data_IF_832629208849
#
_entry.id   IF_832629208849
#
_cell.length_a   1.000
_cell.length_b   1.000
_cell.length_c   1.000
_cell.angle_alpha   90.00
_cell.angle_beta   90.00
_cell.angle_gamma   90.00
#
_symmetry.space_group_name_H-M   'P 1'
#
loop_
_entity.id
_entity.type
_entity.pdbx_description
1 polymer ?
#
# COMPACT_ATOMS: atom_id res chain seq x y z
N UNK A 1 6.65 -21.97 -6.63
CA UNK A 1 7.20 -20.27 -6.48
C UNK A 1 5.48 -19.48 -5.90
N UNK A 2 6.29 -18.32 -5.04
CA UNK A 2 4.88 -17.86 -4.84
C UNK A 2 4.60 -17.10 -5.97
N UNK A 3 3.24 -16.37 -6.25
CA UNK A 3 2.65 -15.36 -7.48
C UNK A 3 3.11 -14.45 -7.09
N UNK A 4 3.54 -13.74 -7.90
CA UNK A 4 3.56 -11.98 -7.02
C UNK A 4 2.33 -11.33 -7.14
N UNK A 5 2.09 -10.05 -6.78
CA UNK A 5 0.53 -9.94 -6.90
C UNK A 5 0.60 -8.48 -7.42
N UNK A 6 -0.61 -8.06 -7.51
CA UNK A 6 -0.63 -6.70 -8.39
C UNK A 6 -1.74 -5.97 -7.91
N UNK A 7 -1.43 -4.84 -6.81
CA UNK A 7 -2.22 -4.16 -6.08
C UNK A 7 -3.01 -2.63 -6.10
N UNK A 8 -4.18 -2.65 -6.77
CA UNK A 8 -4.60 -1.36 -7.09
C UNK A 8 -4.68 -0.52 -5.96
N UNK A 9 -4.19 0.75 -5.73
CA UNK A 9 -4.61 1.32 -4.98
C UNK A 9 -5.70 2.19 -4.93
N UNK A 10 -6.33 2.94 -3.89
CA UNK A 10 -7.55 4.14 -3.96
C UNK A 10 -7.10 4.80 -2.91
N UNK A 11 -7.08 6.18 -3.25
CA UNK A 11 -6.61 7.03 -1.63
C UNK A 11 -8.22 7.33 -2.37
N UNK A 12 -8.64 7.25 -0.98
CA UNK A 12 -10.21 7.96 -0.17
C UNK A 12 -9.90 9.27 0.70
N UNK A 13 -10.76 9.94 0.15
CA UNK A 13 -11.57 11.68 0.83
C UNK A 13 -12.89 11.81 0.95
N UNK A 14 -13.13 12.22 1.76
CA UNK A 14 -14.73 12.41 2.20
C UNK A 14 -15.78 11.54 0.84
N UNK A 15 -15.06 10.64 1.11
CA UNK A 15 -16.61 8.88 0.71
C UNK A 15 -16.02 9.07 -0.46
N UNK A 16 -15.28 9.58 -1.15
CA UNK A 16 -14.62 9.46 -3.12
C UNK A 16 -13.15 8.93 -3.14
N UNK A 17 -13.60 8.22 -4.29
CA UNK A 17 -11.77 8.25 -4.70
C UNK A 17 -11.37 9.27 -5.08
N UNK A 18 -9.86 9.62 -5.12
CA UNK A 18 -9.19 10.74 -5.44
C UNK A 18 -7.91 10.26 -5.93
N UNK A 19 -7.05 11.48 -6.76
CA UNK A 19 -6.05 11.25 -7.42
C UNK A 19 -5.08 12.05 -7.33
N UNK A 20 -3.96 12.44 -6.69
CA UNK A 20 -3.42 13.28 -6.63
C UNK A 20 -1.81 13.37 -7.42
N UNK A 21 -0.75 14.00 -7.59
CA UNK A 21 0.03 14.24 -7.83
C UNK A 21 0.90 14.66 -6.21
N UNK A 22 1.45 13.97 -5.49
CA UNK A 22 2.40 14.31 -3.81
C UNK A 22 0.86 14.83 -3.23
N UNK A 23 -0.07 13.73 -3.33
CA UNK A 23 -1.41 14.43 -2.44
C UNK A 23 -1.65 16.05 -2.71
N UNK A 24 -1.17 16.29 -3.81
CA UNK A 24 -1.86 17.52 -4.02
C UNK A 24 -2.72 17.95 -5.26
N UNK A 25 -3.66 18.37 -5.48
CA UNK A 25 -4.16 18.93 -6.92
C UNK A 25 -5.17 17.80 -6.77
N UNK A 26 -5.81 16.95 -5.81
CA UNK A 26 -6.75 15.90 -6.11
C UNK A 26 -7.82 16.00 -6.95
N UNK A 27 -7.96 15.48 -7.46
CA UNK A 27 -9.20 14.98 -8.64
C UNK A 27 -10.20 13.77 -8.32
N UNK A 28 -11.57 13.83 -8.11
CA UNK A 28 -12.50 12.68 -8.17
C UNK A 28 -11.99 11.74 -9.39
N UNK A 29 -11.78 10.03 -9.04
CA UNK A 29 -12.06 9.37 -10.04
C UNK A 29 -13.05 8.37 -9.50
N UNK A 30 -13.88 8.46 -8.49
CA UNK A 30 -15.24 8.08 -8.63
C UNK A 30 -15.82 7.63 -7.55
N UNK A 31 -16.74 6.56 -7.35
CA UNK A 31 -17.29 5.98 -6.47
C UNK A 31 -16.03 4.76 -6.01
N UNK A 32 -16.15 4.48 -4.49
CA UNK A 32 -14.85 3.95 -4.09
C UNK A 32 -15.37 2.14 -4.60
N UNK A 33 -16.95 1.83 -4.07
CA UNK A 33 -17.74 0.83 -4.44
C UNK A 33 -17.36 0.29 -6.04
N UNK A 34 -17.38 0.58 -7.02
CA UNK A 34 -17.52 0.65 -8.70
C UNK A 34 -16.14 0.61 -9.11
N UNK A 35 -15.37 1.60 -8.40
CA UNK A 35 -14.16 0.96 -8.58
C UNK A 35 -13.66 0.09 -8.27
N UNK A 36 -13.80 -0.67 -7.26
CA UNK A 36 -13.16 -1.61 -6.52
C UNK A 36 -13.78 -3.04 -7.11
N UNK A 37 -15.30 -3.29 -7.63
CA UNK A 37 -15.80 -4.28 -8.37
C UNK A 37 -15.04 -4.29 -9.55
N UNK A 38 -14.65 -3.01 -10.63
CA UNK A 38 -14.13 -3.33 -11.52
C UNK A 38 -12.74 -3.69 -11.42
N UNK A 39 -11.70 -3.40 -9.98
CA UNK A 39 -10.57 -4.10 -9.78
C UNK A 39 -10.77 -5.89 -9.99
N UNK A 40 -11.84 -6.15 -8.97
CA UNK A 40 -12.11 -6.96 -8.69
C UNK A 40 -12.42 -8.02 -10.07
N UNK A 41 -13.27 -7.46 -11.13
CA UNK A 41 -13.46 -8.25 -12.11
C UNK A 41 -12.20 -7.76 -13.32
N UNK A 42 -11.49 -7.19 -13.39
CA UNK A 42 -9.85 -7.32 -13.65
C UNK A 42 -9.21 -8.03 -13.02
N UNK A 43 -9.33 -9.02 -12.19
CA UNK A 43 -8.61 -9.68 -11.57
C UNK A 43 -7.56 -9.27 -11.02
N UNK A 44 -7.55 -8.28 -9.98
CA UNK A 44 -6.87 -7.64 -8.89
C UNK A 44 -6.68 -8.83 -8.35
N UNK A 45 -5.12 -8.72 -7.59
CA UNK A 45 -4.99 -9.67 -6.53
C UNK A 45 -5.38 -9.40 -4.91
N UNK A 46 -5.26 -8.33 -4.87
CA UNK A 46 -6.09 -7.72 -3.45
C UNK A 46 -6.08 -5.70 -4.17
N UNK A 47 -6.60 -5.41 -3.07
CA UNK A 47 -7.15 -3.73 -3.15
C UNK A 47 -6.57 -3.14 -1.87
N UNK A 48 -6.08 -1.93 -2.01
CA UNK A 48 -6.03 -1.13 -1.25
C UNK A 48 -6.51 0.21 -0.95
N UNK A 49 -7.06 0.28 0.71
CA UNK A 49 -7.60 1.77 0.76
C UNK A 49 -6.99 2.52 1.30
N UNK A 50 -6.75 3.82 1.31
CA UNK A 50 -6.08 5.24 1.88
C UNK A 50 -6.91 5.69 2.29
N UNK A 51 -7.27 6.00 3.10
CA UNK A 51 -7.43 7.30 3.84
C UNK A 51 -6.81 8.39 4.28
N UNK A 52 -6.78 9.28 3.37
CA UNK A 52 -5.82 9.95 2.99
C UNK A 52 -5.88 11.23 3.84
N UNK A 53 -7.10 11.37 4.44
CA UNK A 53 -8.17 12.89 5.37
C UNK A 53 -8.34 12.55 6.38
N UNK A 54 -8.12 11.12 7.09
CA UNK A 54 -8.31 10.18 8.56
C UNK A 54 -8.43 11.74 10.02
N UNK A 55 -9.56 12.26 10.13
CA UNK A 55 -9.73 12.89 11.09
C UNK A 55 -10.84 12.25 11.73
N UNK A 56 -10.97 12.71 13.28
CA UNK A 56 -12.02 12.02 13.89
C UNK A 56 -13.07 12.45 13.41
N UNK A 57 -13.66 13.10 12.78
CA UNK A 57 -15.34 13.14 11.79
C UNK A 57 -15.25 12.16 10.89
N UNK A 58 -14.13 12.04 10.09
CA UNK A 58 -14.62 11.02 8.52
C UNK A 58 -14.51 9.59 9.06
N UNK A 59 -14.02 9.01 10.16
CA UNK A 59 -13.96 7.60 10.71
C UNK A 59 -15.39 6.55 9.99
N UNK A 60 -16.54 7.14 10.62
CA UNK A 60 -17.77 6.57 10.92
C UNK A 60 -17.76 6.53 8.72
N UNK A 61 -17.96 7.46 8.01
CA UNK A 61 -17.73 7.27 6.87
C UNK A 61 -16.97 6.17 6.11
N UNK A 62 -15.09 6.30 6.45
CA UNK A 62 -14.15 4.94 5.69
C UNK A 62 -14.82 3.90 6.28
N UNK A 63 -15.75 3.15 7.39
CA UNK A 63 -15.85 2.38 7.85
C UNK A 63 -17.42 1.79 6.91
N UNK A 64 -18.04 2.52 6.70
CA UNK A 64 -19.64 2.28 5.56
C UNK A 64 -18.78 1.91 4.46
N UNK A 65 -17.84 2.47 3.82
CA UNK A 65 -17.09 2.23 2.65
C UNK A 65 -16.71 1.14 2.52
N UNK A 66 -15.90 0.37 3.60
CA UNK A 66 -15.66 -0.53 3.81
C UNK A 66 -16.52 -1.13 4.05
N UNK A 67 -17.41 -1.70 4.62
CA UNK A 67 -18.53 -2.61 4.66
C UNK A 67 -19.36 -2.64 3.40
N UNK A 68 -19.44 -1.86 2.79
CA UNK A 68 -20.15 -1.38 1.13
C UNK A 68 -19.25 -1.66 0.47
N UNK A 69 -17.92 -2.27 0.33
CA UNK A 69 -17.00 -2.61 -0.87
C UNK A 69 -16.87 -4.07 -0.11
N UNK A 70 -16.82 -4.82 0.48
CA UNK A 70 -16.15 -6.53 1.38
C UNK A 70 -17.74 -6.71 0.85
N UNK A 71 -18.62 -6.32 1.44
CA UNK A 71 -19.81 -6.77 0.42
C UNK A 71 -20.01 -7.24 -1.17
N UNK A 72 -19.02 -6.35 -1.82
CA UNK A 72 -19.14 -6.56 -3.17
C UNK A 72 -17.84 -7.09 -3.99
N UNK A 73 -17.24 -7.34 -3.05
CA UNK A 73 -15.51 -7.72 -3.57
C UNK A 73 -15.17 -9.00 -2.88
N UNK A 74 -14.51 -9.89 -3.59
CA UNK A 74 -14.04 -11.01 -2.88
C UNK A 74 -12.66 -11.46 -2.92
N UNK A 75 -11.76 -10.04 -2.98
CA UNK A 75 -10.02 -10.43 -2.86
C UNK A 75 -9.96 -9.72 -1.96
N UNK A 76 -8.86 -9.76 -1.48
CA UNK A 76 -8.47 -9.38 0.09
C UNK A 76 -8.14 -7.49 -0.13
N UNK A 77 -8.57 -7.22 1.12
CA UNK A 77 -8.51 -5.65 1.45
C UNK A 77 -7.69 -5.34 2.23
N UNK A 78 -6.63 -4.29 1.90
CA UNK A 78 -6.03 -3.68 3.00
C UNK A 78 -6.92 -2.24 3.35
N UNK A 79 -6.47 -2.26 4.37
CA UNK A 79 -7.76 -0.69 4.74
C UNK A 79 -5.93 0.04 5.62
N UNK A 80 -5.66 1.65 5.51
CA UNK A 80 -5.03 2.35 6.12
C UNK A 80 -5.45 3.62 6.39
N UNK A 81 -4.96 4.68 6.80
CA UNK A 81 -5.27 5.96 7.51
C UNK A 81 -6.05 5.72 8.81
N UNK A 82 -5.37 7.02 9.72
CA UNK A 82 -6.45 6.81 10.99
C UNK A 82 -6.34 6.23 12.01
N UNK A 83 -5.34 4.63 11.86
CA UNK A 83 -5.31 3.94 13.01
C UNK A 83 -3.68 4.48 13.77
N UNK A 84 -4.75 4.56 15.25
CA UNK A 84 -4.35 4.95 16.54
C UNK A 84 -4.15 4.11 17.47
N UNK A 85 -4.72 2.86 17.45
CA UNK A 85 -4.63 1.96 18.80
C UNK A 85 -4.93 0.87 18.18
N UNK A 86 -4.99 -0.09 18.68
CA UNK A 86 -5.63 -1.55 18.39
C UNK A 86 -7.12 -1.56 18.58
N UNK A 87 -7.57 -1.26 18.94
CA UNK A 87 -9.31 -0.89 19.06
C UNK A 87 -9.48 -0.70 17.73
N UNK A 88 -8.57 0.55 16.83
CA UNK A 88 -9.26 1.03 15.67
C UNK A 88 -8.81 -0.42 14.75
N UNK A 89 -7.79 -1.35 14.74
CA UNK A 89 -7.64 -2.26 13.82
C UNK A 89 -8.90 -3.08 14.49
N UNK A 90 -9.46 -3.63 15.11
CA UNK A 90 -10.81 -4.10 15.43
C UNK A 90 -12.07 -3.81 14.76
N UNK A 91 -11.65 -2.25 14.70
CA UNK A 91 -13.00 -1.55 13.64
C UNK A 91 -13.07 -1.82 12.10
N UNK A 92 -11.88 -1.63 11.57
CA UNK A 92 -11.61 -2.16 10.55
C UNK A 92 -11.82 -3.44 9.65
N UNK A 93 -11.22 -4.24 10.79
CA UNK A 93 -11.43 -5.95 10.73
C UNK A 93 -13.36 -6.11 10.34
N UNK A 94 -13.49 -5.45 11.65
CA UNK A 94 -15.17 -6.09 11.55
C UNK A 94 -15.77 -5.29 10.63
N UNK A 95 -15.40 -4.35 10.05
CA UNK A 95 -16.20 -3.49 8.95
C UNK A 95 -15.87 -4.41 7.51
N UNK A 96 -14.63 -5.18 7.48
CA UNK A 96 -14.65 -6.57 6.70
C UNK A 96 -13.49 -6.09 5.39
N UNK A 97 -12.15 -5.42 6.42
CA UNK A 97 -11.10 -5.70 5.78
C UNK A 97 -10.36 -6.70 6.44
N UNK A 98 -9.61 -7.00 5.62
CA UNK A 98 -8.66 -7.99 5.98
C UNK A 98 -7.25 -7.77 6.20
N UNK A 99 -6.85 -7.23 5.70
CA UNK A 99 -5.51 -6.14 6.48
C UNK A 99 -5.75 -5.08 6.84
N UNK A 100 -4.80 -4.41 7.92
CA UNK A 100 -4.86 -2.79 8.59
C UNK A 100 -3.38 -2.53 8.66
N UNK A 101 -3.32 -1.31 7.59
CA UNK A 101 -2.12 -0.21 7.55
C UNK A 101 -1.70 0.73 8.08
N UNK A 102 -0.43 0.87 9.21
CA UNK A 102 -0.18 1.90 9.81
C UNK A 102 0.72 2.20 9.64
N UNK A 103 0.84 3.70 9.56
CA UNK A 103 2.39 4.45 9.53
C UNK A 103 2.86 4.87 10.53
N UNK A 104 2.43 6.65 10.83
CA UNK A 104 2.66 7.35 11.62
C UNK A 104 2.35 6.61 13.12
N UNK A 105 1.45 6.35 13.33
CA UNK A 105 0.83 5.61 14.52
C UNK A 105 2.19 4.23 14.99
N UNK A 106 2.44 3.78 14.29
CA UNK A 106 3.60 2.36 14.37
C UNK A 106 5.04 3.52 14.72
N UNK A 107 5.48 4.71 14.14
CA UNK A 107 6.62 5.09 14.29
C UNK A 107 6.38 5.77 15.90
N UNK A 108 4.89 6.50 15.87
CA UNK A 108 5.14 7.12 17.36
C UNK A 108 5.16 6.18 18.59
N UNK A 109 4.65 4.89 18.24
CA UNK A 109 4.20 3.71 19.39
C UNK A 109 4.49 2.68 18.52
N UNK A 110 5.57 2.30 18.53
CA UNK A 110 6.29 0.87 17.72
C UNK A 110 5.42 -0.52 18.48
N UNK A 111 5.18 -0.70 19.41
CA UNK A 111 4.76 -2.09 20.39
C UNK A 111 3.16 -1.98 19.77
N UNK A 112 2.14 -0.82 19.19
CA UNK A 112 1.40 -1.13 18.75
C UNK A 112 1.35 -2.04 17.48
N UNK A 113 2.33 -2.60 16.82
CA UNK A 113 2.65 -3.55 15.52
C UNK A 113 2.59 -4.53 16.71
N UNK A 114 3.00 -4.90 17.59
CA UNK A 114 3.57 -6.38 18.38
C UNK A 114 2.40 -6.40 18.87
N UNK A 115 1.68 -5.46 19.35
CA UNK A 115 -0.03 -5.27 20.48
C UNK A 115 -0.51 -6.12 19.62
N UNK A 116 -0.82 -5.41 18.66
CA UNK A 116 -1.62 -5.93 17.13
C UNK A 116 -1.95 -7.30 16.76
N UNK A 117 0.08 -7.55 16.14
CA UNK A 117 0.17 -8.62 15.85
C UNK A 117 -0.39 -9.83 16.75
N UNK A 118 -0.31 -9.22 17.94
CA UNK A 118 -0.52 -10.51 19.09
C UNK A 118 -2.00 -11.25 19.11
N UNK A 119 -2.49 -10.09 18.96
CA UNK A 119 -3.76 -10.42 19.31
C UNK A 119 -4.89 -10.78 17.39
N UNK A 120 -4.77 -10.41 16.93
CA UNK A 120 -4.87 -10.57 15.35
C UNK A 120 -4.27 -11.39 14.34
N UNK A 121 -2.86 -11.73 14.54
CA UNK A 121 -2.19 -12.47 13.58
C UNK A 121 -1.39 -11.43 13.08
N UNK A 122 -0.10 -11.71 12.68
CA UNK A 122 0.89 -10.86 11.60
C UNK A 122 0.26 -10.65 10.18
N UNK A 123 -0.22 -11.48 9.76
CA UNK A 123 -0.66 -11.37 8.44
C UNK A 123 -1.88 -10.40 8.15
N UNK A 124 -2.35 -9.98 9.11
CA UNK A 124 -3.56 -8.43 9.24
C UNK A 124 -2.56 -7.09 9.34
N UNK A 125 -1.14 -7.28 9.77
CA UNK A 125 -0.57 -5.99 9.60
C UNK A 125 0.40 -5.90 8.56
N UNK A 126 -0.10 -4.61 8.25
CA UNK A 126 0.75 -4.27 7.31
C UNK A 126 1.02 -2.85 7.87
N UNK A 127 2.73 -2.59 7.68
CA UNK A 127 3.41 -1.48 7.88
C UNK A 127 3.81 -0.32 6.89
N UNK A 128 2.77 0.56 6.73
CA UNK A 128 3.28 1.58 4.96
C UNK A 128 4.56 2.54 5.84
N UNK A 129 5.08 2.57 5.11
CA UNK A 129 6.15 2.83 4.84
C UNK A 129 6.92 3.89 4.16
N UNK A 130 6.95 5.44 4.46
CA UNK A 130 6.73 6.39 3.33
C UNK A 130 8.68 7.22 3.70
N UNK A 131 8.92 6.53 2.28
CA UNK A 131 10.61 6.75 2.47
C UNK A 131 11.22 8.13 1.67
N UNK A 132 12.17 8.83 1.72
CA UNK A 132 12.69 9.51 1.52
C UNK A 132 14.04 9.69 0.95
N UNK A 133 14.45 9.86 0.12
CA UNK A 133 16.13 9.73 -0.35
C UNK A 133 16.91 10.86 0.34
N UNK A 134 17.72 10.74 1.35
CA UNK A 134 18.39 12.12 1.68
C UNK A 134 19.74 12.05 1.48
N UNK A 135 20.86 10.86 1.12
CA UNK A 135 21.79 10.70 0.38
C UNK A 135 21.69 9.51 -0.51
N UNK A 136 22.99 9.36 -1.37
CA UNK A 136 22.81 7.74 -2.07
C UNK A 136 23.28 7.08 -1.47
N UNK A 137 21.73 6.14 -1.78
CA UNK A 137 21.62 4.87 -1.15
C UNK A 137 21.07 4.74 0.83
N UNK A 138 21.05 6.59 0.91
CA UNK A 138 19.92 6.68 2.51
C UNK A 138 18.91 7.20 2.12
N UNK A 139 18.07 6.70 3.03
CA UNK A 139 16.39 6.86 3.31
C UNK A 139 15.82 7.11 4.25
N UNK A 140 14.99 8.36 4.36
CA UNK A 140 15.16 8.93 5.94
C UNK A 140 12.82 8.39 5.97
N UNK A 141 12.68 8.10 7.05
CA UNK A 141 11.03 7.62 6.87
C UNK A 141 10.46 8.69 7.32
N UNK A 142 9.45 8.86 6.74
CA UNK A 142 8.56 10.44 7.09
C UNK A 142 6.98 9.52 7.22
N UNK A 143 6.58 10.57 8.39
CA UNK A 143 5.09 10.67 8.76
C UNK A 143 3.86 11.90 8.21
N UNK A 144 3.24 11.63 8.45
CA UNK A 144 1.81 12.54 8.32
C UNK A 144 1.89 12.83 6.93
N UNK A 145 1.54 11.96 6.13
CA UNK A 145 1.91 11.66 4.72
C UNK A 145 2.58 12.74 4.11
N UNK A 146 3.81 11.97 4.53
CA UNK A 146 5.08 13.07 3.89
C UNK A 146 5.52 14.14 4.47
N UNK A 147 4.66 14.87 5.30
CA UNK A 147 4.98 16.40 5.64
C UNK A 147 6.41 16.08 7.05
N UNK A 148 6.70 15.21 7.61
CA UNK A 148 7.48 15.39 9.05
C UNK A 148 8.28 13.84 8.74
N UNK A 149 9.59 14.64 8.91
CA UNK A 149 10.80 13.72 8.96
C UNK A 149 11.47 13.62 9.79
N UNK A 150 11.45 12.02 10.10
CA UNK A 150 12.12 11.66 11.64
C UNK A 150 13.36 10.92 11.93
N UNK A 151 14.10 11.51 11.18
CA UNK A 151 15.68 10.67 11.30
C UNK A 151 15.66 9.52 11.68
N UNK A 152 14.52 8.27 10.95
CA UNK A 152 14.69 7.14 11.22
C UNK A 152 15.05 6.59 9.75
N UNK A 153 16.41 5.83 9.69
CA UNK A 153 16.48 4.96 8.40
C UNK A 153 15.44 4.00 8.45
N UNK A 154 14.85 4.24 6.56
CA UNK A 154 14.13 3.23 6.54
C UNK A 154 14.77 1.49 6.39
N UNK A 155 15.49 0.96 6.12
CA UNK A 155 16.12 -0.49 6.48
C UNK A 155 16.14 -1.01 7.46
N UNK A 156 16.52 0.07 8.30
CA UNK A 156 16.87 -0.24 9.96
C UNK A 156 14.93 -0.56 10.75
N UNK A 157 14.20 0.55 10.06
CA UNK A 157 12.38 0.98 10.12
C UNK A 157 11.97 -0.94 10.59
N UNK A 158 12.01 -1.06 8.61
CA UNK A 158 11.71 -2.19 7.88
C UNK A 158 11.93 -3.47 9.13
N UNK A 159 13.05 -3.47 9.42
CA UNK A 159 13.72 -4.93 9.65
C UNK A 159 13.27 -4.68 11.61
N UNK A 160 12.89 -3.27 12.32
CA UNK A 160 12.47 -3.43 13.50
C UNK A 160 10.63 -3.99 13.59
N UNK A 161 10.14 -3.24 12.39
CA UNK A 161 8.48 -3.50 12.18
C UNK A 161 8.42 -5.03 11.93
N UNK A 162 8.99 -5.76 11.36
CA UNK A 162 9.22 -7.32 11.09
C UNK A 162 9.31 -8.00 12.46
N UNK A 163 10.41 -7.79 13.17
CA UNK A 163 10.51 -8.49 14.44
C UNK A 163 9.21 -7.68 15.44
N UNK A 164 8.65 -6.83 15.30
CA UNK A 164 7.52 -6.58 15.91
C UNK A 164 6.23 -7.53 15.72
N UNK A 165 6.27 -8.02 14.48
CA UNK A 165 5.28 -8.91 14.02
C UNK A 165 4.48 -8.67 12.66
N UNK A 166 5.19 -7.56 11.93
CA UNK A 166 4.34 -6.93 11.04
C UNK A 166 4.78 -8.18 9.68
N UNK A 167 3.05 -8.69 9.43
CA UNK A 167 3.03 -9.50 8.34
C UNK A 167 3.47 -9.16 6.63
N UNK A 168 3.68 -7.63 6.76
CA UNK A 168 4.18 -6.98 5.41
C UNK A 168 4.35 -5.58 4.94
N UNK A 169 5.18 -5.12 4.41
CA UNK A 169 5.92 -3.73 4.46
C UNK A 169 4.81 -3.02 3.29
N UNK A 170 4.52 -2.09 2.98
CA UNK A 170 3.98 -1.55 1.92
C UNK A 170 4.92 0.09 1.71
N UNK A 171 5.81 -0.04 1.03
CA UNK A 171 6.81 0.84 0.99
C UNK A 171 6.74 1.70 -0.31
N UNK A 172 6.47 3.30 0.15
CA UNK A 172 6.40 3.91 -1.01
C UNK A 172 7.18 4.52 -0.88
N UNK A 173 8.16 5.00 -2.22
CA UNK A 173 8.98 6.06 -2.49
C UNK A 173 8.63 7.71 -2.64
N UNK A 174 8.95 8.90 -1.77
CA UNK A 174 8.22 9.72 -1.79
C UNK A 174 8.73 10.51 -3.28
N UNK A 175 9.69 9.99 -3.43
CA UNK A 175 11.10 10.97 -4.24
C UNK A 175 10.34 10.25 -6.07
N UNK A 176 9.63 9.19 -5.82
CA UNK A 176 9.10 8.46 -7.35
C UNK A 176 7.45 9.00 -7.28
N UNK A 177 7.03 8.60 -6.23
CA UNK A 177 5.40 9.14 -6.40
C UNK A 177 4.88 10.03 -7.48
N UNK A 178 4.29 9.42 -8.10
CA UNK A 178 3.48 10.55 -8.91
C UNK A 178 4.01 11.22 -9.72
N UNK A 179 5.63 10.48 -10.46
CA UNK A 179 6.25 10.62 -11.55
C UNK A 179 6.24 10.60 -12.16
N UNK A 180 5.58 8.82 -12.06
CA UNK A 180 5.89 8.06 -13.77
C UNK A 180 6.75 7.38 -14.15
N UNK A 181 7.96 7.72 -13.62
CA UNK A 181 9.61 7.35 -13.57
C UNK A 181 9.99 5.88 -13.70
N UNK A 182 8.95 5.09 -12.77
CA UNK A 182 9.31 3.84 -12.39
C UNK A 182 9.67 4.02 -10.60
N UNK A 183 9.79 2.46 -10.08
CA UNK A 183 9.78 2.40 -8.80
C UNK A 183 11.26 3.13 -8.06
N UNK A 184 11.35 3.49 -7.27
CA UNK A 184 12.95 3.63 -6.29
C UNK A 184 13.31 1.94 -6.06
N UNK A 185 14.13 1.49 -7.21
CA UNK A 185 14.64 0.04 -7.45
C UNK A 185 15.45 -0.17 -6.52
N UNK A 186 16.33 1.15 -5.97
CA UNK A 186 17.29 0.66 -5.17
C UNK A 186 16.75 0.67 -3.85
N UNK A 187 15.86 1.54 -3.40
CA UNK A 187 14.83 1.36 -1.78
C UNK A 187 14.34 0.34 -2.04
N UNK A 188 13.83 -0.27 -3.02
CA UNK A 188 12.85 -1.75 -2.91
C UNK A 188 13.84 -2.61 -2.49
N UNK A 189 14.67 -3.04 -3.35
CA UNK A 189 15.53 -4.22 -2.92
C UNK A 189 16.53 -4.07 -1.63
N UNK A 190 16.85 -2.63 -1.21
CA UNK A 190 17.50 -2.38 0.21
C UNK A 190 16.68 -3.53 1.07
N UNK A 191 15.06 -3.24 0.66
CA UNK A 191 14.30 -3.05 1.93
C UNK A 191 14.29 -4.79 1.67
N UNK A 192 13.30 -5.15 0.99
CA UNK A 192 13.70 -6.55 0.10
C UNK A 192 14.45 -7.45 0.88
N UNK A 193 15.54 -6.88 0.62
CA UNK A 193 16.74 -8.23 1.09
C UNK A 193 16.85 -7.68 2.96
N UNK A 194 16.64 -7.08 3.38
CA UNK A 194 17.06 -6.74 4.65
C UNK A 194 15.50 -7.74 6.11
N UNK A 195 14.77 -7.75 5.28
CA UNK A 195 13.12 -8.61 6.10
C UNK A 195 12.98 -9.87 5.44
N UNK A 196 12.39 -10.73 6.20
CA UNK A 196 12.12 -11.93 5.45
C UNK A 196 10.36 -11.83 5.42
N UNK A 197 9.84 -10.68 5.46
CA UNK A 197 8.32 -10.47 5.16
C UNK A 197 7.85 -10.32 3.77
N UNK A 198 6.39 -10.19 3.10
CA UNK A 198 6.99 -9.38 1.56
C UNK A 198 6.55 -8.05 1.94
N UNK A 199 7.15 -7.46 1.14
CA UNK A 199 7.10 -6.29 0.46
C UNK A 199 6.55 -5.30 -0.79
N UNK A 200 5.78 -4.90 -0.15
CA UNK A 200 5.00 -4.13 -1.52
C UNK A 200 5.41 -2.81 -1.68
N UNK A 201 5.89 -2.54 -3.50
CA UNK A 201 6.17 -1.84 -4.25
C UNK A 201 5.50 -0.71 -4.27
N UNK A 202 5.51 0.72 -3.91
CA UNK A 202 4.92 2.08 -4.51
C UNK A 202 5.54 2.67 -4.35
N UNK A 203 4.78 3.69 -5.35
CA UNK A 203 5.09 5.13 -6.18
C UNK A 203 6.21 5.16 -7.19
N UNK A 204 5.68 5.80 -8.02
CA UNK A 204 6.59 6.07 -9.79
C UNK A 204 5.91 5.26 -10.54
N UNK A 205 5.10 4.20 -10.79
CA UNK A 205 4.41 3.60 -11.52
C UNK A 205 4.13 4.32 -13.03
N UNK A 206 4.33 3.90 -14.19
CA UNK A 206 3.95 4.89 -15.38
C UNK A 206 3.35 4.22 -16.38
N UNK A 207 4.44 2.75 -16.85
CA UNK A 207 3.97 2.02 -17.52
C UNK A 207 3.95 0.55 -16.93
N UNK A 208 3.92 -0.81 -17.84
CA UNK A 208 3.90 -2.06 -17.30
C UNK A 208 5.20 -2.57 -17.24
N UNK A 209 6.58 -2.35 -17.85
CA UNK A 209 7.82 -3.14 -17.63
C UNK A 209 8.21 -2.23 -15.98
N UNK A 210 7.83 -1.05 -15.40
CA UNK A 210 7.86 -1.05 -14.46
C UNK A 210 7.44 -1.70 -13.18
N UNK A 211 6.23 -2.37 -13.67
CA UNK A 211 5.70 -3.67 -12.35
C UNK A 211 7.02 -4.64 -12.69
N UNK A 212 7.08 -5.17 -13.86
CA UNK A 212 8.38 -6.27 -13.96
C UNK A 212 9.56 -5.34 -13.28
N UNK A 213 9.82 -4.28 -13.52
CA UNK A 213 11.73 -4.17 -12.83
C UNK A 213 11.11 -4.21 -11.36
N UNK A 214 10.20 -3.58 -10.64
CA UNK A 214 9.55 -3.71 -9.13
C UNK A 214 10.16 -5.03 -8.64
N UNK A 215 9.69 -6.54 -9.62
CA UNK A 215 9.43 -7.55 -8.47
C UNK A 215 11.32 -8.15 -9.18
N UNK A 216 11.57 -7.79 -10.45
CA UNK A 216 13.03 -8.15 -10.80
C UNK A 216 14.10 -7.97 -10.28
N UNK A 217 14.42 -6.17 -10.52
CA UNK A 217 15.29 -5.33 -9.52
C UNK A 217 14.94 -4.85 -8.88
N UNK A 218 13.98 -4.63 -8.11
CA UNK A 218 13.62 -4.34 -6.70
C UNK A 218 13.23 -5.68 -6.01
N UNK A 219 13.48 -6.43 -6.41
CA UNK A 219 13.06 -7.96 -5.45
C UNK A 219 11.76 -8.12 -4.51
N UNK A 220 10.75 -6.89 -4.81
CA UNK A 220 9.50 -7.01 -4.23
C UNK A 220 8.57 -8.08 -4.94
N UNK A 221 7.83 -8.59 -3.55
CA UNK A 221 6.56 -9.11 -3.55
C UNK A 221 5.07 -9.08 -3.94
N UNK A 222 5.17 -7.46 -4.30
CA UNK A 222 3.78 -6.99 -4.87
C UNK A 222 4.39 -5.96 -5.52
N UNK A 223 3.26 -5.51 -5.95
CA UNK A 223 3.34 -4.25 -6.67
C UNK A 223 2.43 -3.62 -6.92
N UNK A 224 2.28 -1.94 -6.04
CA UNK A 224 0.74 -1.44 -5.44
C UNK A 224 1.09 -0.36 -7.12
N UNK A 225 0.37 -0.16 -7.91
CA UNK A 225 -0.35 1.36 -8.89
C UNK A 225 -1.75 1.77 -8.65
N UNK A 226 -1.77 3.10 -9.04
CA UNK A 226 -2.94 4.09 -9.10
C UNK A 226 -3.62 3.97 -10.22
N UNK A 227 -2.52 5.51 -10.58
CA UNK A 227 -3.02 6.44 -11.48
C UNK A 227 -2.90 5.48 -13.36
N UNK A 228 -2.43 4.07 -13.45
CA UNK A 228 -2.13 4.11 -14.71
C UNK A 228 -3.74 2.89 -14.87
N UNK A 229 -4.15 2.18 -13.57
CA UNK A 229 -5.48 1.99 -13.82
C UNK A 229 -6.72 2.38 -13.39
N UNK A 230 -6.69 3.78 -12.92
CA UNK A 230 -7.68 4.64 -12.61
C UNK A 230 -8.33 5.34 -13.96
N UNK A 231 -6.99 5.76 -14.44
CA UNK A 231 -7.05 6.53 -16.06
C UNK A 231 -7.71 5.74 -17.04
N UNK A 232 -7.00 4.56 -16.92
CA UNK A 232 -7.66 3.49 -17.88
C UNK A 232 -6.33 3.22 -18.78
N UNK A 233 -5.26 3.81 -18.84
CA UNK A 233 -3.96 3.49 -19.54
C UNK A 233 -4.00 2.09 -19.40
N UNK A 234 -3.81 1.13 -18.23
CA UNK A 234 -3.68 -0.03 -19.03
C UNK A 234 -4.70 -1.21 -17.80
N UNK A 235 -5.01 -2.19 -18.02
CA UNK A 235 -6.18 -2.96 -16.84
C UNK A 235 -5.36 -3.92 -16.31
N UNK A 236 -5.28 -4.36 -15.41
CA UNK A 236 -4.89 -5.14 -14.40
C UNK A 236 -4.72 -6.42 -15.04
N UNK A 237 -5.52 -7.31 -15.87
CA UNK A 237 -5.22 -7.99 -16.91
C UNK A 237 -3.94 -7.86 -17.37
N UNK A 238 -4.44 -6.61 -18.37
CA UNK A 238 -2.94 -6.31 -19.22
C UNK A 238 -1.45 -6.15 -18.35
N UNK A 239 -1.67 -5.69 -17.32
CA UNK A 239 -0.39 -6.11 -16.33
C UNK A 239 -0.23 -7.21 -15.94
N UNK A 240 -1.10 -8.11 -15.98
CA UNK A 240 -0.85 -9.60 -15.23
C UNK A 240 -0.40 -10.55 -16.91
N UNK A 241 -1.06 -10.24 -18.00
CA UNK A 241 -0.26 -11.22 -19.22
C UNK A 241 0.95 -10.46 -19.40
N UNK A 242 1.24 -9.15 -19.62
CA UNK A 242 2.65 -8.56 -19.49
C UNK A 242 3.79 -9.21 -18.56
N UNK A 243 3.79 -9.04 -17.29
CA UNK A 243 4.23 -10.27 -16.69
C UNK A 243 4.47 -11.29 -16.78
N UNK A 244 3.37 -12.11 -16.73
CA UNK A 244 3.53 -13.45 -17.10
C UNK A 244 4.49 -13.71 -18.46
N UNK A 245 4.03 -12.70 -19.98
CA UNK A 245 5.03 -12.75 -20.25
C UNK A 245 6.40 -12.61 -20.84
N UNK A 246 7.16 -12.22 -19.50
CA UNK A 246 8.04 -11.76 -18.83
C UNK A 246 8.69 -13.00 -18.11
N UNK A 247 8.33 -13.69 -17.89
CA UNK A 247 8.26 -15.05 -16.89
C UNK A 247 8.08 -14.77 -15.34
N UNK A 248 7.64 -13.80 -14.76
CA UNK A 248 6.94 -13.60 -13.60
C UNK A 248 5.72 -14.49 -13.39
N UNK A 249 5.99 -15.31 -12.47
CA UNK A 249 4.69 -16.08 -11.80
C UNK A 249 3.56 -15.14 -11.13
N UNK A 250 2.18 -14.67 -12.39
CA UNK A 250 1.23 -13.91 -11.30
C UNK A 250 -0.18 -15.27 -11.55
N UNK A 251 -1.10 -14.95 -10.48
CA UNK A 251 -2.29 -15.40 -10.87
C UNK A 251 -3.42 -15.07 -11.68
N UNK A 252 -3.73 -15.92 -13.06
CA UNK A 252 -4.35 -15.83 -13.88
C UNK A 252 -6.13 -15.92 -13.74
#
# INVERSE_FOLDING_TARGET
>A
MLTKRIIPCLDVTAGRVVKGVNFVGLRDAGDPVEIAKRYDTQGADELTFLDITATSDGRDLILHIIEAVASQVFIPLTVGGGVRAVADVRRLLNAGADKVSMNSSAVANPDLVSDAAAYYGSQCIVVAIDAKQTDAGHWEVFTHGGRTATGIDVVKWASEVAKRGAGEILLTSMNRDGSKDGFDLALTAAVSDAVSIPVIASGGVGNLQHLVDGITKGHADAVLAASIFHYGEYTVGQAKDYMAAQGIPVRI
#
